data_IF_905536687440
#
_entry.id   IF_905536687440
#
_cell.length_a   1.000
_cell.length_b   1.000
_cell.length_c   1.000
_cell.angle_alpha   90.00
_cell.angle_beta   90.00
_cell.angle_gamma   90.00
#
_symmetry.space_group_name_H-M   'P 1'
#
loop_
_entity.id
_entity.type
_entity.pdbx_description
1 polymer ?
#
# COMPACT_ATOMS: atom_id res chain seq x y z
N UNK A 1 -6.51 -5.30 12.92
CA UNK A 1 -5.63 -4.95 11.97
C UNK A 1 -4.70 -3.95 12.73
N UNK A 2 -3.24 -3.19 11.87
CA UNK A 2 -3.11 -1.96 12.29
C UNK A 2 -2.20 -1.47 11.22
N UNK A 3 -1.73 -0.73 10.40
CA UNK A 3 -1.18 -0.35 9.33
C UNK A 3 -0.53 1.10 9.59
N UNK A 4 0.92 1.18 9.65
CA UNK A 4 1.52 1.95 10.07
C UNK A 4 2.47 2.84 8.82
N UNK A 5 2.05 3.62 8.28
CA UNK A 5 3.30 4.61 7.35
C UNK A 5 4.11 5.34 7.99
N UNK A 6 5.83 4.63 7.68
CA UNK A 6 6.78 5.74 7.99
C UNK A 6 7.63 5.98 6.71
N UNK A 7 7.77 7.43 6.83
CA UNK A 7 8.40 8.33 6.07
C UNK A 7 9.44 8.58 6.28
N UNK A 8 10.69 8.93 6.28
CA UNK A 8 11.48 9.42 6.41
C UNK A 8 12.62 10.14 4.97
N UNK A 9 13.11 11.11 5.97
CA UNK A 9 14.16 12.56 4.80
C UNK A 9 15.09 11.54 4.42
N UNK A 10 15.52 11.18 2.72
CA UNK A 10 16.55 11.18 2.32
C UNK A 10 17.21 12.44 1.70
N UNK A 11 18.66 12.57 1.40
CA UNK A 11 19.49 13.49 0.23
C UNK A 11 18.67 13.18 -0.80
N UNK A 12 18.07 14.67 -1.20
CA UNK A 12 17.83 14.61 -2.24
C UNK A 12 18.46 14.57 -3.57
N UNK A 13 17.28 13.69 -4.73
CA UNK A 13 18.20 13.25 -5.87
C UNK A 13 17.06 13.57 -7.09
N UNK A 14 17.19 15.13 -7.40
CA UNK A 14 16.35 15.22 -8.24
C UNK A 14 16.47 14.35 -9.78
N UNK A 15 15.12 13.85 -10.25
CA UNK A 15 14.89 13.40 -11.72
C UNK A 15 14.61 14.39 -12.34
N UNK A 16 15.61 15.08 -13.00
CA UNK A 16 14.99 16.36 -14.12
C UNK A 16 13.66 15.61 -15.28
N UNK A 17 13.67 14.69 -15.54
CA UNK A 17 12.98 13.83 -16.26
C UNK A 17 11.32 13.64 -15.76
N UNK A 18 11.40 13.80 -14.63
CA UNK A 18 10.03 13.08 -13.62
C UNK A 18 9.22 13.78 -14.26
N UNK A 19 8.09 13.56 -14.99
CA UNK A 19 6.68 14.39 -15.13
C UNK A 19 5.66 13.26 -15.84
N UNK A 20 4.31 14.11 -14.95
CA UNK A 20 3.23 12.96 -14.86
C UNK A 20 2.46 13.01 -16.39
N UNK A 21 2.95 13.72 -17.39
CA UNK A 21 2.23 13.66 -18.80
C UNK A 21 3.08 12.24 -19.79
N UNK A 22 4.29 12.15 -19.17
CA UNK A 22 4.69 10.71 -19.51
C UNK A 22 3.96 9.77 -18.77
N UNK A 23 4.06 9.57 -17.63
CA UNK A 23 3.62 8.07 -17.01
C UNK A 23 2.69 7.53 -16.95
N UNK A 24 1.48 8.38 -17.91
CA UNK A 24 -0.07 7.65 -17.54
C UNK A 24 -0.49 7.24 -16.50
N UNK A 25 -0.38 8.07 -15.25
CA UNK A 25 -0.57 7.75 -13.96
C UNK A 25 -1.64 8.54 -13.34
N UNK A 26 -2.31 8.25 -12.29
CA UNK A 26 -3.24 9.04 -11.90
C UNK A 26 -2.41 10.67 -10.89
N UNK A 27 -2.82 11.28 -10.55
CA UNK A 27 -2.13 12.55 -10.23
C UNK A 27 -1.55 12.32 -8.53
N UNK A 28 -2.21 10.95 -7.75
CA UNK A 28 -2.08 10.68 -6.59
C UNK A 28 -0.66 9.91 -6.62
N UNK A 29 -0.45 8.47 -7.62
CA UNK A 29 0.24 8.14 -8.08
C UNK A 29 1.58 8.60 -8.30
N UNK A 30 1.55 9.90 -9.38
CA UNK A 30 1.99 10.18 -9.49
C UNK A 30 2.74 11.65 -8.61
N UNK A 31 1.76 12.05 -7.33
CA UNK A 31 2.77 12.47 -6.10
C UNK A 31 3.35 11.87 -5.27
N UNK A 32 2.86 10.29 -4.90
CA UNK A 32 3.99 9.40 -4.88
C UNK A 32 5.42 9.71 -5.42
N UNK A 33 5.28 8.93 -6.77
CA UNK A 33 6.89 8.80 -7.58
C UNK A 33 7.70 10.33 -7.12
N UNK A 34 7.05 11.52 -6.63
CA UNK A 34 7.41 13.23 -6.72
C UNK A 34 8.32 12.84 -5.29
N UNK A 35 7.31 12.31 -4.57
CA UNK A 35 7.73 11.81 -2.93
C UNK A 35 8.88 11.57 -3.01
N UNK A 36 9.19 10.61 -3.40
CA UNK A 36 10.19 9.47 -3.87
C UNK A 36 11.67 10.38 -3.97
N UNK A 37 11.38 11.31 -4.37
CA UNK A 37 12.78 12.29 -4.41
C UNK A 37 13.22 12.88 -3.51
N UNK A 38 12.52 13.27 -2.23
CA UNK A 38 12.91 13.26 -1.31
C UNK A 38 12.97 12.69 0.40
N UNK A 39 12.18 11.28 -0.18
CA UNK A 39 12.09 10.83 1.29
C UNK A 39 12.28 9.26 1.05
N UNK A 40 12.50 8.16 1.62
CA UNK A 40 12.05 7.25 1.70
C UNK A 40 10.83 6.85 2.51
N UNK A 41 10.07 5.68 2.12
CA UNK A 41 8.91 5.31 3.06
C UNK A 41 8.67 3.62 3.18
N UNK A 42 7.87 3.19 4.25
CA UNK A 42 7.49 2.05 4.60
C UNK A 42 6.15 2.26 4.58
N UNK A 43 5.07 0.96 4.54
CA UNK A 43 4.04 0.41 5.08
C UNK A 43 4.21 -0.83 5.74
N UNK A 44 4.41 -0.69 7.41
CA UNK A 44 4.16 -2.02 7.99
C UNK A 44 2.74 -2.45 8.59
N UNK A 45 2.60 -3.41 7.79
CA UNK A 45 0.83 -3.85 8.11
C UNK A 45 1.01 -5.21 9.23
N UNK A 46 0.38 -4.61 10.35
CA UNK A 46 -0.13 -5.26 11.54
C UNK A 46 -0.89 -6.43 11.64
N UNK A 47 -1.01 -7.78 11.88
CA UNK A 47 -2.35 -8.48 12.13
C UNK A 47 -2.44 -9.11 13.04
N UNK A 48 -3.38 -9.56 13.50
CA UNK A 48 -3.24 -10.66 15.11
C UNK A 48 -2.08 -11.53 15.32
N UNK A 49 -1.96 -11.93 16.32
CA UNK A 49 -0.80 -12.70 16.89
C UNK A 49 0.68 -12.51 15.95
N UNK A 50 1.26 -11.47 15.78
CA UNK A 50 2.34 -10.75 15.62
C UNK A 50 2.50 -10.99 14.15
N UNK A 51 1.48 -11.22 13.41
CA UNK A 51 2.00 -11.50 12.08
C UNK A 51 2.35 -10.34 11.22
N UNK A 52 3.60 -9.70 10.89
CA UNK A 52 3.63 -8.43 10.07
C UNK A 52 4.27 -8.53 8.76
N UNK A 53 3.51 -8.14 7.68
CA UNK A 53 4.07 -7.62 6.53
C UNK A 53 4.37 -6.41 6.03
N UNK A 54 5.85 -5.97 5.61
CA UNK A 54 6.31 -4.84 5.33
C UNK A 54 6.25 -4.62 4.14
N UNK A 55 5.87 -3.15 3.44
CA UNK A 55 5.81 -2.81 1.87
C UNK A 55 6.62 -2.19 2.06
N UNK A 56 7.61 -1.13 0.77
CA UNK A 56 8.09 -0.59 0.48
C UNK A 56 7.28 0.52 -0.42
N UNK A 57 7.25 1.85 0.46
CA UNK A 57 6.25 2.61 0.01
C UNK A 57 6.84 2.69 -1.98
N UNK A 58 7.68 2.85 -2.68
CA UNK A 58 7.79 3.37 -4.03
C UNK A 58 8.13 2.05 -4.56
N UNK A 59 8.10 0.63 -4.31
CA UNK A 59 7.98 -0.17 -4.72
C UNK A 59 6.93 -1.16 -4.62
N UNK A 60 6.87 -1.79 -3.57
CA UNK A 60 5.21 -2.80 -3.41
C UNK A 60 4.49 -1.98 -3.69
N UNK A 61 4.19 -1.27 -2.35
CA UNK A 61 3.20 -0.05 -3.02
C UNK A 61 2.56 0.32 -3.89
N UNK A 62 3.29 1.05 -4.03
CA UNK A 62 3.47 2.05 -5.54
C UNK A 62 2.66 0.50 -7.25
N UNK A 63 3.30 -0.42 -6.75
CA UNK A 63 3.08 -1.17 -7.70
C UNK A 63 1.71 -1.71 -7.76
N UNK A 64 1.38 -2.02 -6.40
CA UNK A 64 -0.28 -2.70 -6.40
C UNK A 64 -1.54 -1.43 -5.59
N UNK A 65 -0.86 -0.56 -6.11
CA UNK A 65 -1.65 0.68 -5.98
C UNK A 65 -3.22 0.60 -5.74
N UNK A 66 -3.41 0.39 -7.37
CA UNK A 66 -4.57 0.37 -8.07
C UNK A 66 -5.43 -1.08 -7.70
N UNK A 67 -4.55 -2.00 -6.81
CA UNK A 67 -5.33 -3.49 -6.30
C UNK A 67 -6.06 -3.37 -4.85
N UNK A 68 -4.93 -2.38 -4.41
CA UNK A 68 -5.33 -1.70 -3.37
C UNK A 68 -6.24 -0.68 -2.85
N UNK A 69 -6.62 0.39 -3.36
CA UNK A 69 -7.48 1.50 -4.31
C UNK A 69 -8.72 0.83 -4.43
N UNK A 70 -8.79 -0.10 -5.28
CA UNK A 70 -9.95 -1.38 -5.61
C UNK A 70 -10.49 -1.92 -4.11
N UNK A 71 -9.74 -2.98 -3.68
CA UNK A 71 -9.84 -3.30 -2.45
C UNK A 71 -10.34 -2.50 -1.12
N UNK A 72 -9.88 -1.38 -0.99
CA UNK A 72 -10.28 -0.73 -0.10
C UNK A 72 -11.75 0.61 -0.74
N UNK A 73 -11.86 0.52 -1.77
CA UNK A 73 -13.35 0.82 -2.40
C UNK A 73 -14.33 -0.04 -2.40
N UNK A 74 -14.05 -1.44 -2.46
CA UNK A 74 -14.71 -2.62 -2.66
C UNK A 74 -15.51 -2.85 -1.10
N UNK A 75 -14.29 -2.50 0.03
CA UNK A 75 -14.67 -2.80 1.67
C UNK A 75 -15.30 -1.65 1.90
N UNK A 76 -15.44 -0.37 1.50
CA UNK A 76 -16.07 0.95 1.93
C UNK A 76 -17.51 0.71 1.87
N UNK A 77 -17.96 -0.25 0.30
CA UNK A 77 -19.18 -0.20 -0.39
C UNK A 77 -19.80 -1.67 0.61
N UNK A 78 -18.80 -2.70 0.84
CA UNK A 78 -19.71 -4.12 2.04
C UNK A 78 -19.83 -4.45 0.41
N UNK A 79 -18.71 -4.66 -0.57
CA UNK A 79 -19.09 -5.03 -1.69
C UNK A 79 -18.70 -6.56 -1.66
N UNK A 80 -19.58 -7.71 -1.79
CA UNK A 80 -18.92 -9.01 -1.49
C UNK A 80 -18.14 -9.27 -2.89
N UNK A 81 -17.26 -9.48 -2.67
CA UNK A 81 -15.81 -9.87 -3.54
C UNK A 81 -14.58 -11.03 -3.30
N UNK A 82 -14.31 -11.45 -4.43
CA UNK A 82 -12.80 -12.29 -4.07
C UNK A 82 -11.29 -12.17 -5.12
N UNK A 83 -10.57 -11.15 -4.63
CA UNK A 83 -9.49 -11.15 -5.57
C UNK A 83 -7.53 -11.24 -4.75
N UNK A 84 -6.91 -10.65 -5.53
CA UNK A 84 -5.39 -10.76 -4.72
C UNK A 84 -5.25 -9.17 -4.90
N UNK A 85 -4.15 -9.12 -4.16
CA UNK A 85 -3.34 -7.81 -4.31
C UNK A 85 -2.20 -8.97 -4.93
N UNK A 86 -1.18 -8.41 -5.73
CA UNK A 86 -0.39 -9.18 -6.09
C UNK A 86 1.29 -7.75 -5.94
N UNK A 87 1.91 -8.93 -5.21
CA UNK A 87 3.38 -7.99 -4.55
C UNK A 87 4.41 -8.22 -5.27
N UNK A 88 4.68 -8.37 -6.88
CA UNK A 88 5.84 -8.29 -7.70
C UNK A 88 6.67 -7.43 -7.94
N UNK A 89 7.81 -7.25 -7.23
CA UNK A 89 8.96 -6.06 -8.08
C UNK A 89 10.30 -6.51 -7.23
N UNK A 90 11.54 -6.51 -7.89
CA UNK A 90 12.79 -6.46 -7.53
C UNK A 90 12.88 -7.81 -6.75
N UNK A 91 12.14 -9.36 -7.41
CA UNK A 91 12.69 -11.21 -6.61
C UNK A 91 11.91 -10.75 -5.55
N UNK A 92 10.76 -9.90 -5.64
CA UNK A 92 9.74 -10.30 -4.27
C UNK A 92 8.33 -10.64 -4.60
N UNK A 93 8.12 -12.07 -4.49
CA UNK A 93 6.96 -12.08 -4.99
C UNK A 93 6.13 -12.77 -4.19
N UNK A 94 5.01 -12.20 -3.81
CA UNK A 94 4.22 -12.19 -2.72
C UNK A 94 3.01 -11.59 -3.31
N UNK A 95 1.57 -12.13 -2.06
CA UNK A 95 0.44 -11.61 -2.63
C UNK A 95 -0.38 -11.88 -1.22
N UNK A 96 -1.46 -10.93 -1.29
CA UNK A 96 -2.36 -11.32 0.01
C UNK A 96 -3.65 -11.89 -1.16
N UNK A 97 -4.04 -13.02 -1.04
CA UNK A 97 -5.23 -13.19 -1.61
C UNK A 97 -6.78 -12.64 -0.33
N UNK A 98 -7.60 -11.91 -1.00
CA UNK A 98 -8.29 -11.15 0.11
C UNK A 98 -10.16 -11.78 -0.61
N UNK A 99 -11.00 -11.51 0.93
CA UNK A 99 -12.25 -12.00 -0.22
C UNK A 99 -12.72 -10.92 1.30
N UNK A 100 -13.84 -10.46 0.70
CA UNK A 100 -15.45 -9.33 1.80
C UNK A 100 -16.21 -9.97 1.37
N UNK A 101 -16.99 -10.49 3.01
CA UNK A 101 -18.17 -11.17 2.99
C UNK A 101 -18.73 -10.81 4.60
N UNK A 102 -19.55 -9.67 3.98
CA UNK A 102 -20.68 -8.53 4.53
C UNK A 102 -19.86 -7.88 5.58
N UNK A 103 -19.75 -7.84 6.64
CA UNK A 103 -18.36 -6.87 7.76
C UNK A 103 -17.39 -7.79 7.86
N UNK A 104 -16.80 -8.66 7.16
CA UNK A 104 -15.97 -9.70 7.38
C UNK A 104 -14.77 -9.23 5.82
N UNK A 105 -13.82 -9.00 5.95
CA UNK A 105 -12.61 -8.77 5.21
C UNK A 105 -11.92 -9.72 5.31
N UNK A 106 -11.35 -11.02 4.84
CA UNK A 106 -10.41 -12.17 4.95
C UNK A 106 -9.09 -11.53 4.47
N UNK A 107 -8.31 -11.88 4.67
CA UNK A 107 -6.81 -11.76 4.34
C UNK A 107 -5.85 -13.17 4.38
N UNK A 108 -5.29 -13.10 3.62
CA UNK A 108 -4.65 -14.68 3.06
C UNK A 108 -2.76 -14.27 2.76
N UNK A 109 -2.25 -13.74 3.23
CA UNK A 109 -0.72 -13.86 2.85
C UNK A 109 -0.15 -15.06 2.51
N UNK A 110 0.18 -14.99 1.24
CA UNK A 110 0.72 -16.26 0.38
C UNK A 110 2.10 -15.99 -0.36
N UNK A 111 3.36 -16.55 -0.34
CA UNK A 111 4.97 -16.99 -0.81
C UNK A 111 4.31 -17.17 -2.03
N UNK A 112 4.86 -16.82 -2.92
CA UNK A 112 5.33 -16.83 -4.26
C UNK A 112 6.83 -17.64 -4.46
N UNK A 113 7.09 -17.37 -5.22
CA UNK A 113 8.45 -18.41 -6.06
C UNK A 113 9.49 -17.82 -5.41
N UNK A 114 10.17 -16.44 -5.36
CA UNK A 114 10.95 -16.37 -4.37
C UNK A 114 10.34 -14.63 -3.80
N UNK A 115 10.36 -14.71 -2.50
CA UNK A 115 9.88 -13.49 -1.28
C UNK A 115 11.18 -12.56 -1.16
N UNK A 116 11.53 -11.34 -1.33
CA UNK A 116 12.49 -10.57 -0.45
C UNK A 116 12.49 -10.56 1.02
N UNK A 117 13.65 -10.32 1.67
CA UNK A 117 13.64 -9.33 2.96
C UNK A 117 12.74 -8.08 3.00
N UNK A 118 11.92 -7.85 3.79
CA UNK A 118 11.77 -8.49 5.23
C UNK A 118 10.80 -9.63 5.11
N UNK A 119 10.06 -10.23 4.32
CA UNK A 119 8.79 -10.81 4.64
C UNK A 119 9.54 -12.23 4.05
N UNK A 120 10.52 -12.63 3.50
CA UNK A 120 10.80 -13.70 3.57
C UNK A 120 10.77 -14.81 4.11
N UNK A 121 10.86 -14.21 5.55
CA UNK A 121 10.92 -15.12 6.85
C UNK A 121 9.42 -15.43 7.56
N UNK A 122 8.53 -14.26 7.21
CA UNK A 122 7.30 -14.64 7.60
C UNK A 122 6.82 -15.91 7.21
N UNK A 123 5.72 -16.41 8.38
CA UNK A 123 5.09 -17.57 7.82
C UNK A 123 3.79 -16.88 6.48
N UNK A 124 3.49 -17.88 6.16
CA UNK A 124 1.99 -17.77 5.30
C UNK A 124 1.01 -18.02 6.63
N UNK A 125 -0.27 -16.83 6.56
CA UNK A 125 -1.21 -16.47 7.54
C UNK A 125 -1.86 -16.11 6.59
N UNK A 126 -3.47 -16.80 7.79
CA UNK A 126 -4.80 -16.40 7.39
C UNK A 126 -5.03 -15.65 8.42
N UNK A 127 -5.84 -14.25 8.25
CA UNK A 127 -6.55 -13.66 9.04
C UNK A 127 -8.23 -13.05 8.61
N UNK A 128 -9.04 -12.77 9.99
CA UNK A 128 -10.11 -11.98 9.66
C UNK A 128 -10.12 -10.74 10.43
N UNK A 129 -10.98 -9.92 9.40
CA UNK A 129 -10.79 -8.46 10.08
C UNK A 129 -11.98 -7.36 9.35
N UNK A 130 -12.24 -6.93 10.65
CA UNK A 130 -13.48 -6.05 10.28
C UNK A 130 -13.25 -5.17 9.03
N UNK A 131 -14.54 -4.79 7.91
CA UNK A 131 -14.60 -4.32 6.74
C UNK A 131 -14.00 -2.48 7.04
N UNK A 132 -15.00 -2.47 8.01
CA UNK A 132 -14.78 -0.91 8.59
C UNK A 132 -13.45 -1.04 9.02
N UNK A 133 -13.07 -1.86 10.00
CA UNK A 133 -11.46 -1.39 10.44
C UNK A 133 -9.83 -1.43 9.56
N UNK A 134 -10.60 -2.01 7.74
CA UNK A 134 -9.71 -2.35 7.43
C UNK A 134 -9.45 -1.31 6.34
N UNK A 135 -11.06 -0.48 5.99
CA UNK A 135 -10.95 0.60 5.70
C UNK A 135 -10.72 2.20 6.00
N UNK A 136 -10.50 1.77 7.38
CA UNK A 136 -9.96 3.47 8.37
C UNK A 136 -8.36 3.03 8.05
N UNK A 137 -8.16 2.00 8.81
CA UNK A 137 -6.79 1.97 8.40
C UNK A 137 -6.12 2.19 7.66
N UNK A 138 -6.19 1.37 6.33
CA UNK A 138 -6.29 1.82 5.02
C UNK A 138 -6.70 3.67 5.18
N UNK A 139 -7.54 4.20 4.72
CA UNK A 139 -7.89 6.00 5.01
C UNK A 139 -6.57 6.84 5.61
N UNK A 140 -6.39 6.23 6.46
CA UNK A 140 -4.81 6.62 8.09
C UNK A 140 -4.09 6.67 6.99
N UNK A 141 -3.35 5.43 6.05
CA UNK A 141 -1.99 5.92 5.48
C UNK A 141 -2.58 6.54 4.33
N UNK A 142 -3.57 6.85 3.69
CA UNK A 142 -3.56 8.06 2.10
C UNK A 142 -3.56 9.07 2.66
N UNK A 143 -4.34 9.30 4.27
CA UNK A 143 -4.22 10.79 4.44
C UNK A 143 -2.74 11.14 4.96
N UNK A 144 -2.06 10.16 5.77
CA UNK A 144 -0.84 10.59 5.69
C UNK A 144 -0.03 10.64 4.71
N UNK A 145 0.04 10.32 3.49
CA UNK A 145 0.15 10.43 2.20
C UNK A 145 -0.05 12.01 1.73
N UNK A 146 -0.78 12.27 1.93
CA UNK A 146 -1.80 13.17 1.32
C UNK A 146 -0.90 14.49 2.00
N UNK A 147 -1.09 14.35 3.61
CA UNK A 147 -0.49 15.78 4.61
C UNK A 147 1.25 15.27 4.10
N UNK A 148 2.12 14.56 3.84
CA UNK A 148 3.61 14.26 3.37
C UNK A 148 3.69 14.88 1.79
N UNK A 149 2.73 14.95 0.57
CA UNK A 149 2.49 15.69 -0.64
C UNK A 149 2.46 17.32 -0.05
N UNK A 150 1.61 17.50 1.22
CA UNK A 150 1.44 19.13 1.34
C UNK A 150 2.60 19.52 1.94
N UNK A 151 3.18 18.98 2.50
CA UNK A 151 4.77 19.00 3.48
C UNK A 151 5.78 19.45 2.74
N UNK A 152 6.03 18.70 1.77
CA UNK A 152 7.30 18.32 0.87
C UNK A 152 6.94 18.78 -0.75
N UNK A 153 5.92 18.63 -1.37
CA UNK A 153 5.44 19.45 -2.14
C UNK A 153 4.54 20.44 -2.69
N UNK A 154 3.99 20.89 -1.47
CA UNK A 154 3.41 21.81 -1.65
C UNK A 154 1.75 22.11 -1.90
N UNK A 155 1.72 20.17 -2.62
CA UNK A 155 0.81 19.87 -3.19
C UNK A 155 -0.72 19.42 -2.37
N UNK A 156 -1.77 19.75 -2.93
CA UNK A 156 -3.04 18.76 -2.35
C UNK A 156 -3.75 18.14 -3.46
N UNK A 157 -3.61 16.81 -3.16
CA UNK A 157 -4.00 15.98 -3.66
C UNK A 157 -5.27 15.06 -3.56
N UNK A 158 -6.43 14.59 -3.73
CA UNK A 158 -7.60 14.13 -3.32
C UNK A 158 -6.93 12.68 -3.23
N UNK A 159 -8.07 11.95 -2.29
CA UNK A 159 -7.76 10.81 -1.93
C UNK A 159 -8.68 9.86 -3.15
N UNK A 160 -7.95 8.76 -3.20
CA UNK A 160 -8.40 7.92 -4.55
C UNK A 160 -9.57 7.11 -4.42
N UNK A 161 -10.48 7.48 -3.50
CA UNK A 161 -11.86 6.10 -2.78
C UNK A 161 -13.16 7.08 -2.08
#
# INVERSE_FOLDING_TARGET
>A
MNIILEIKNKPVFLDDGLNEEDMEITAFQFAIEELSQYVTGSISLFFDHGNEIVLDLFYDFFICYDDIVDSIRLAKNKTSHKDEIWFCEQGSDFYFLYEIKGDSFILEYKKGSDVGFPNKTKEEFKVEVQVDEYFSKWRIVFEGLSLAFKEKLGKDVALPF
#
